data_IF_727120769954
#
_entry.id   IF_727120769954
#
_cell.length_a   1.000
_cell.length_b   1.000
_cell.length_c   1.000
_cell.angle_alpha   90.00
_cell.angle_beta   90.00
_cell.angle_gamma   90.00
#
_symmetry.space_group_name_H-M   'P 1'
#
loop_
_entity.id
_entity.type
_entity.pdbx_description
1 polymer ?
#
# COMPACT_ATOMS: atom_id res chain seq x y z
N UNK A 1 -28.16 -53.24 -39.81
CA UNK A 1 -27.90 -52.18 -38.29
C UNK A 1 -26.38 -52.14 -38.24
N UNK A 2 -25.23 -52.46 -38.86
CA UNK A 2 -23.54 -51.81 -38.38
C UNK A 2 -23.69 -49.96 -39.09
N UNK A 3 -24.18 -50.54 -40.36
CA UNK A 3 -24.30 -48.86 -41.02
C UNK A 3 -25.04 -47.69 -39.93
N UNK A 4 -25.69 -48.09 -39.51
CA UNK A 4 -27.26 -47.04 -38.53
C UNK A 4 -25.88 -46.96 -37.54
N UNK A 5 -25.53 -47.65 -36.94
CA UNK A 5 -24.54 -47.48 -36.03
C UNK A 5 -23.23 -46.91 -36.10
N UNK A 6 -22.80 -46.97 -37.15
CA UNK A 6 -21.39 -46.20 -38.22
C UNK A 6 -22.08 -44.29 -37.75
N UNK A 7 -23.54 -44.41 -38.43
CA UNK A 7 -23.97 -42.47 -38.60
C UNK A 7 -24.15 -42.39 -37.54
N UNK A 8 -24.48 -42.97 -36.70
CA UNK A 8 -25.04 -42.57 -35.22
C UNK A 8 -23.70 -41.89 -34.40
N UNK A 9 -22.11 -42.99 -34.55
CA UNK A 9 -21.19 -42.66 -33.89
C UNK A 9 -20.88 -41.25 -34.67
N UNK A 10 -21.14 -41.19 -35.70
CA UNK A 10 -20.45 -39.93 -36.97
C UNK A 10 -21.09 -38.36 -36.64
N UNK A 11 -22.26 -38.99 -36.43
CA UNK A 11 -23.26 -37.64 -35.47
C UNK A 11 -23.37 -37.08 -34.28
N UNK A 12 -22.55 -38.39 -33.39
CA UNK A 12 -22.20 -37.80 -32.15
C UNK A 12 -21.10 -36.83 -32.36
N UNK A 13 -20.10 -37.90 -32.61
CA UNK A 13 -18.51 -36.98 -32.95
C UNK A 13 -18.61 -35.40 -33.41
N UNK A 14 -19.36 -35.70 -34.29
CA UNK A 14 -19.70 -34.25 -35.19
C UNK A 14 -20.12 -33.25 -34.18
N UNK A 15 -21.66 -33.72 -33.23
CA UNK A 15 -22.00 -32.77 -32.06
C UNK A 15 -21.06 -32.78 -30.88
N UNK A 16 -20.37 -33.50 -30.76
CA UNK A 16 -18.87 -33.21 -29.57
C UNK A 16 -17.95 -32.39 -30.42
N UNK A 17 -17.42 -32.28 -31.70
CA UNK A 17 -16.26 -31.54 -31.97
C UNK A 17 -16.63 -30.14 -31.71
N UNK A 18 -18.03 -29.61 -32.41
CA UNK A 18 -19.02 -28.21 -32.83
C UNK A 18 -18.94 -27.65 -31.06
N UNK A 19 -19.24 -28.92 -30.01
CA UNK A 19 -19.55 -28.30 -28.59
C UNK A 19 -17.94 -27.78 -28.39
N UNK A 20 -16.86 -28.86 -28.17
CA UNK A 20 -15.78 -28.51 -27.60
C UNK A 20 -15.16 -27.63 -28.42
N UNK A 21 -15.30 -27.00 -29.70
CA UNK A 21 -14.96 -25.70 -30.23
C UNK A 21 -15.27 -24.65 -29.89
N UNK A 22 -16.75 -24.29 -29.74
CA UNK A 22 -17.28 -23.51 -28.62
C UNK A 22 -16.70 -23.17 -27.55
N UNK A 23 -16.22 -24.22 -26.83
CA UNK A 23 -15.85 -24.72 -25.47
C UNK A 23 -14.21 -23.55 -25.50
N UNK A 24 -13.58 -23.94 -26.78
CA UNK A 24 -12.53 -23.62 -27.02
C UNK A 24 -12.38 -22.12 -27.24
N UNK A 25 -13.52 -21.52 -27.86
CA UNK A 25 -13.63 -20.57 -27.96
C UNK A 25 -13.88 -19.33 -27.01
N UNK A 26 -14.48 -19.90 -26.08
CA UNK A 26 -15.19 -19.01 -24.69
C UNK A 26 -13.97 -19.38 -24.02
N UNK A 27 -12.78 -20.14 -23.80
CA UNK A 27 -11.89 -20.29 -22.98
C UNK A 27 -10.65 -19.66 -23.68
N UNK A 28 -10.62 -19.11 -25.23
CA UNK A 28 -9.54 -18.13 -25.11
C UNK A 28 -10.12 -16.78 -25.06
N UNK A 29 -11.51 -16.56 -25.07
CA UNK A 29 -12.03 -15.35 -24.71
C UNK A 29 -11.84 -14.95 -23.30
N UNK A 30 -11.63 -15.98 -22.42
CA UNK A 30 -11.92 -15.80 -21.09
C UNK A 30 -10.28 -15.94 -20.40
N UNK A 31 -9.62 -16.16 -21.01
CA UNK A 31 -7.63 -16.42 -21.32
C UNK A 31 -7.55 -14.65 -21.58
N UNK A 32 -7.78 -14.19 -22.35
CA UNK A 32 -7.64 -12.61 -23.18
C UNK A 32 -8.18 -11.71 -22.05
N UNK A 33 -9.57 -11.89 -21.53
CA UNK A 33 -10.09 -11.10 -20.60
C UNK A 33 -8.97 -11.22 -19.15
N UNK A 34 -8.60 -12.47 -18.77
CA UNK A 34 -7.88 -12.57 -17.57
C UNK A 34 -6.44 -12.12 -18.00
N UNK A 35 -6.16 -11.99 -19.01
CA UNK A 35 -4.45 -11.15 -19.10
C UNK A 35 -4.81 -9.57 -19.09
N UNK A 36 -6.03 -9.42 -19.70
CA UNK A 36 -6.04 -7.84 -19.65
C UNK A 36 -6.42 -7.41 -17.89
N UNK A 37 -6.71 -8.19 -17.49
CA UNK A 37 -7.38 -7.58 -15.64
C UNK A 37 -6.46 -8.03 -15.40
N UNK A 38 -5.25 -8.69 -15.14
CA UNK A 38 -3.91 -9.01 -14.70
C UNK A 38 -2.96 -7.90 -15.18
N UNK A 39 -3.18 -7.26 -16.20
CA UNK A 39 -2.29 -6.48 -16.62
C UNK A 39 -2.70 -4.61 -15.97
N UNK A 40 -4.13 -4.71 -15.58
CA UNK A 40 -4.63 -3.29 -15.18
C UNK A 40 -4.29 -3.58 -13.71
N UNK A 41 -4.81 -4.78 -13.34
CA UNK A 41 -3.87 -5.19 -11.69
C UNK A 41 -2.55 -4.31 -11.57
N UNK A 42 -1.69 -4.78 -12.39
CA UNK A 42 -0.34 -4.67 -12.14
C UNK A 42 -0.03 -2.89 -12.26
N UNK A 43 -0.98 -2.40 -12.97
CA UNK A 43 -0.71 -1.38 -13.54
C UNK A 43 -1.08 -0.58 -12.11
N UNK A 44 -1.99 -0.82 -11.92
CA UNK A 44 -2.64 -0.30 -10.16
C UNK A 44 -1.93 -0.57 -9.06
N UNK A 45 -0.73 -1.51 -9.25
CA UNK A 45 -0.56 -2.06 -8.27
C UNK A 45 1.37 -0.61 -7.96
N UNK A 46 1.52 -0.75 -9.35
CA UNK A 46 2.67 0.08 -9.45
C UNK A 46 2.42 1.66 -9.15
N UNK A 47 1.34 2.06 -9.54
CA UNK A 47 0.72 3.33 -9.33
C UNK A 47 0.92 3.35 -7.83
N UNK A 48 -0.02 2.55 -7.06
CA UNK A 48 -0.16 3.06 -5.41
C UNK A 48 1.21 2.69 -5.09
N UNK A 49 1.92 2.39 -5.43
CA UNK A 49 2.94 1.60 -4.30
C UNK A 49 3.89 3.05 -4.63
N UNK A 50 3.66 3.78 -5.71
CA UNK A 50 4.83 4.85 -6.25
C UNK A 50 4.07 5.92 -5.13
N UNK A 51 3.08 5.93 -5.40
CA UNK A 51 2.07 6.80 -4.03
C UNK A 51 2.38 6.96 -2.57
N UNK A 52 2.37 5.75 -2.56
CA UNK A 52 2.91 5.37 -0.95
C UNK A 52 4.46 5.22 -0.87
N UNK A 53 5.36 5.12 -1.39
CA UNK A 53 6.61 5.37 -1.24
C UNK A 53 6.90 7.25 -1.10
N UNK A 54 6.14 8.11 -1.71
CA UNK A 54 6.17 9.41 -1.81
C UNK A 54 5.62 10.04 -0.60
N UNK A 55 4.29 9.33 -0.23
CA UNK A 55 3.70 9.64 0.88
C UNK A 55 4.41 9.16 1.88
N UNK A 56 5.04 8.15 2.03
CA UNK A 56 5.96 7.51 3.58
C UNK A 56 6.90 8.54 3.24
N UNK A 57 7.81 8.39 2.54
CA UNK A 57 9.18 10.04 2.67
C UNK A 57 8.74 10.96 3.16
N UNK A 58 7.29 11.81 2.79
CA UNK A 58 7.04 12.99 3.07
C UNK A 58 6.63 12.95 4.47
N UNK A 59 5.78 11.61 5.08
CA UNK A 59 5.74 11.69 6.41
C UNK A 59 6.76 11.56 7.36
N UNK A 60 7.92 10.58 6.91
CA UNK A 60 8.91 10.51 7.68
C UNK A 60 9.62 11.81 7.89
N UNK A 61 10.20 12.00 6.79
CA UNK A 61 10.66 13.96 6.44
C UNK A 61 10.31 14.80 7.30
N UNK A 62 8.37 14.87 7.49
CA UNK A 62 7.79 15.81 8.59
C UNK A 62 8.14 15.15 9.87
N UNK A 63 8.05 14.34 10.42
CA UNK A 63 8.27 13.50 11.73
C UNK A 63 9.38 14.01 12.13
N UNK A 64 10.47 14.04 11.39
CA UNK A 64 11.88 14.45 11.97
C UNK A 64 11.94 16.01 11.56
N UNK A 65 11.45 16.40 11.05
CA UNK A 65 11.04 17.89 11.17
C UNK A 65 10.56 18.61 12.45
N UNK A 66 9.27 18.00 12.38
CA UNK A 66 8.36 18.34 13.83
C UNK A 66 9.35 17.87 15.14
N UNK A 67 10.30 16.70 14.97
CA UNK A 67 10.67 16.26 16.29
C UNK A 67 11.60 17.35 16.69
N UNK A 68 12.57 17.73 15.36
CA UNK A 68 13.64 18.88 15.42
C UNK A 68 13.33 20.22 15.86
N UNK A 69 12.16 20.59 15.57
CA UNK A 69 11.03 21.78 16.15
C UNK A 69 10.88 21.46 17.52
N UNK A 70 10.31 20.65 18.06
CA UNK A 70 10.14 20.14 19.39
C UNK A 70 11.44 20.15 20.43
N UNK A 71 12.26 19.93 20.09
CA UNK A 71 13.74 19.57 20.52
C UNK A 71 14.08 21.51 20.89
N UNK A 72 14.01 22.23 19.51
CA UNK A 72 14.58 23.61 19.82
C UNK A 72 13.62 24.13 20.41
N UNK A 73 12.39 24.13 20.02
CA UNK A 73 11.24 24.92 21.21
C UNK A 73 11.76 24.42 22.64
N UNK A 74 11.51 23.44 22.95
CA UNK A 74 11.32 22.99 24.06
C UNK A 74 13.06 23.33 25.17
N UNK A 75 14.19 23.46 24.36
CA UNK A 75 15.60 24.17 25.25
C UNK A 75 14.83 25.54 25.19
N UNK A 76 14.67 25.87 24.41
CA UNK A 76 13.90 27.61 24.07
C UNK A 76 13.45 28.09 25.32
N UNK A 77 11.81 27.38 25.37
CA UNK A 77 11.01 28.04 26.31
C UNK A 77 11.51 27.01 27.90
N UNK A 78 11.71 25.92 27.80
CA UNK A 78 12.39 24.71 28.99
C UNK A 78 13.49 25.15 29.82
N UNK A 79 14.21 25.96 28.99
CA UNK A 79 15.72 26.63 30.01
C UNK A 79 14.86 27.64 30.73
N UNK A 80 13.44 28.57 30.81
CA UNK A 80 13.30 29.62 31.87
C UNK A 80 13.02 28.77 33.08
N UNK A 81 12.21 27.51 32.56
CA UNK A 81 11.66 26.66 34.43
C UNK A 81 13.11 26.24 35.22
N UNK A 82 13.98 26.01 34.35
CA UNK A 82 15.41 25.57 34.98
C UNK A 82 16.05 26.88 35.60
N UNK A 83 16.18 28.04 35.10
CA UNK A 83 16.72 29.29 36.07
C UNK A 83 15.92 29.48 36.70
N UNK A 84 13.95 29.59 36.73
CA UNK A 84 13.65 30.27 37.57
C UNK A 84 13.56 29.09 38.58
N UNK A 85 13.51 27.81 38.54
CA UNK A 85 13.94 26.94 40.13
C UNK A 85 15.06 27.29 40.63
N UNK A 86 16.34 27.61 39.93
CA UNK A 86 18.03 27.86 40.25
C UNK A 86 17.68 29.53 41.26
N UNK A 87 17.11 29.83 41.02
CA UNK A 87 17.06 31.54 41.09
C UNK A 87 15.81 31.81 42.76
N UNK A 88 14.82 30.68 42.93
CA UNK A 88 14.13 30.74 44.21
C UNK A 88 15.38 29.95 45.19
N UNK A 89 16.16 29.25 45.21
CA UNK A 89 16.90 29.09 46.23
C UNK A 89 18.37 29.82 46.61
N UNK A 90 18.20 31.21 45.64
CA UNK A 90 19.45 32.01 45.86
C UNK A 90 18.90 33.31 46.81
N UNK A 91 18.15 33.33 47.09
CA UNK A 91 16.83 34.55 48.12
C UNK A 91 18.16 35.15 49.17
N UNK A 92 19.15 34.78 49.58
CA UNK A 92 20.15 35.45 50.51
C UNK A 92 21.48 36.11 49.68
N UNK A 93 21.78 35.76 48.21
CA UNK A 93 22.89 36.58 47.47
C UNK A 93 22.48 37.96 47.27
N UNK A 94 21.32 37.96 46.72
CA UNK A 94 21.45 38.85 45.78
C UNK A 94 21.46 40.56 46.41
N UNK A 95 21.42 40.44 48.02
CA UNK A 95 21.81 42.13 48.85
C UNK A 95 23.03 42.43 48.62
N UNK A 96 24.11 41.72 48.15
CA UNK A 96 25.25 42.17 48.33
C UNK A 96 26.21 43.10 47.42
N UNK A 97 25.59 42.81 45.87
CA UNK A 97 26.51 43.55 45.12
C UNK A 97 25.97 44.05 43.72
N UNK A 98 26.06 45.49 43.68
CA UNK A 98 25.65 45.90 42.83
C UNK A 98 26.15 45.83 41.38
N UNK A 99 25.85 45.32 40.54
CA UNK A 99 26.32 44.98 38.84
C UNK A 99 25.14 45.87 37.97
N UNK A 100 25.62 46.54 37.21
CA UNK A 100 25.10 46.77 35.73
C UNK A 100 24.46 46.00 35.55
N UNK A 101 23.08 46.26 34.61
CA UNK A 101 21.92 45.81 34.46
C UNK A 101 22.75 44.80 33.09
N UNK A 102 22.21 43.70 33.30
CA UNK A 102 22.52 42.68 31.57
C UNK A 102 21.52 43.52 31.00
N UNK A 103 21.84 43.39 28.98
CA UNK A 103 21.10 43.66 28.26
C UNK A 103 19.96 43.06 28.04
N UNK A 104 18.90 43.61 27.76
CA UNK A 104 16.97 42.88 27.63
C UNK A 104 17.36 41.38 26.82
N UNK A 105 17.09 40.47 27.26
CA UNK A 105 17.32 39.18 26.42
C UNK A 105 15.65 39.40 26.46
N UNK A 106 15.18 39.12 25.42
CA UNK A 106 13.56 38.97 24.87
C UNK A 106 12.73 38.32 26.17
N UNK A 107 11.70 39.01 26.66
CA UNK A 107 10.90 38.16 27.74
C UNK A 107 10.01 37.02 27.40
N UNK A 108 10.45 35.95 27.80
CA UNK A 108 9.88 34.50 27.54
C UNK A 108 8.45 34.71 27.74
N UNK A 109 7.25 34.94 26.84
CA UNK A 109 5.95 34.32 26.40
C UNK A 109 5.91 33.42 26.90
N UNK A 110 5.63 32.89 28.50
CA UNK A 110 5.57 31.54 29.33
C UNK A 110 4.59 30.85 28.59
N UNK A 111 3.19 31.84 28.66
CA UNK A 111 1.99 31.09 28.25
C UNK A 111 1.90 30.64 26.43
N UNK A 112 2.64 31.00 25.63
CA UNK A 112 2.83 31.00 24.13
C UNK A 112 3.24 29.97 23.58
N UNK A 113 4.46 29.84 24.42
CA UNK A 113 5.65 28.62 24.25
C UNK A 113 4.55 27.28 24.51
N UNK A 114 3.76 26.87 25.47
CA UNK A 114 3.17 25.75 26.34
C UNK A 114 1.81 25.43 24.85
N UNK A 115 1.27 26.40 24.26
CA UNK A 115 0.39 26.40 23.32
C UNK A 115 0.92 25.76 22.10
N UNK A 116 1.98 26.25 21.67
CA UNK A 116 2.75 25.86 20.46
C UNK A 116 3.61 24.44 20.31
N UNK A 117 3.88 24.44 21.63
CA UNK A 117 4.52 22.75 22.50
C UNK A 117 3.34 21.71 21.80
N UNK A 118 2.03 22.19 22.34
CA UNK A 118 1.08 20.93 22.27
C UNK A 118 0.45 20.85 21.46
N UNK A 119 0.06 21.72 20.24
CA UNK A 119 0.05 21.68 18.51
C UNK A 119 1.14 21.20 18.01
N UNK A 120 2.34 20.94 18.14
CA UNK A 120 3.62 20.37 17.23
C UNK A 120 3.62 18.78 17.83
N UNK A 121 3.68 18.28 19.17
CA UNK A 121 3.28 17.42 19.71
C UNK A 121 2.02 15.86 19.11
N UNK A 122 0.81 16.94 18.48
CA UNK A 122 -0.59 16.60 18.25
C UNK A 122 -0.18 15.72 16.74
N UNK A 123 0.41 17.18 15.90
CA UNK A 123 1.00 17.06 14.80
C UNK A 123 2.01 15.72 14.68
N UNK A 124 2.92 15.33 15.42
CA UNK A 124 3.92 14.34 15.79
C UNK A 124 3.51 13.27 15.79
N UNK A 125 2.33 13.35 16.68
CA UNK A 125 1.33 12.17 16.85
C UNK A 125 0.84 11.15 15.30
N UNK A 126 -0.36 12.53 14.66
CA UNK A 126 -0.73 12.66 13.49
C UNK A 126 0.03 11.96 12.90
N UNK A 127 1.25 12.30 11.94
CA UNK A 127 2.36 11.81 11.45
C UNK A 127 2.41 10.60 11.42
N UNK A 128 2.96 10.04 12.68
CA UNK A 128 3.38 8.74 13.37
C UNK A 128 2.11 8.11 13.34
N UNK A 129 0.83 8.53 13.26
CA UNK A 129 -0.43 7.45 13.51
C UNK A 129 -0.50 7.03 11.65
N UNK A 130 -0.58 8.31 10.93
CA UNK A 130 -0.58 8.03 9.55
C UNK A 130 0.23 7.50 8.63
N UNK A 131 1.60 7.58 9.26
CA UNK A 131 2.29 7.04 8.93
C UNK A 131 2.85 5.02 8.49
N UNK A 132 2.17 4.78 10.66
CA UNK A 132 1.97 3.39 10.73
C UNK A 132 0.77 2.76 9.77
N UNK A 133 -0.49 3.46 9.73
CA UNK A 133 -1.74 3.21 8.93
C UNK A 133 -1.22 3.06 7.17
N UNK A 134 -0.70 4.03 6.69
CA UNK A 134 -0.19 3.48 5.54
C UNK A 134 0.87 2.53 5.13
N UNK A 135 1.54 2.36 6.44
CA UNK A 135 3.06 1.00 6.20
C UNK A 135 2.05 -0.15 5.67
N UNK A 136 0.51 -0.56 6.81
CA UNK A 136 0.05 -1.02 7.33
C UNK A 136 -0.79 -1.55 6.12
N UNK A 137 -1.89 -0.48 5.47
CA UNK A 137 -2.28 -0.25 4.30
C UNK A 137 -1.47 -0.97 3.25
N UNK A 138 -0.29 -0.63 3.21
CA UNK A 138 0.63 -0.97 2.38
C UNK A 138 0.68 -2.81 2.14
N UNK A 139 1.10 -3.11 3.07
CA UNK A 139 1.66 -4.25 3.56
C UNK A 139 -0.05 -5.40 3.09
N UNK A 140 -1.25 -4.89 3.70
CA UNK A 140 -2.40 -5.76 3.15
C UNK A 140 -2.54 -5.84 1.57
N UNK A 141 -2.17 -4.29 1.06
CA UNK A 141 -2.62 -4.44 -0.35
C UNK A 141 -1.29 -5.46 -1.40
N UNK A 142 -0.24 -5.25 -0.74
CA UNK A 142 1.07 -6.02 -1.72
C UNK A 142 0.72 -7.70 -0.67
N UNK A 143 -0.04 -7.77 -0.50
CA UNK A 143 -0.34 -9.11 0.20
C UNK A 143 -1.67 -10.05 -0.90
N UNK A 144 -2.48 -9.18 -0.46
CA UNK A 144 -4.08 -9.26 -1.46
C UNK A 144 -3.10 -9.39 -3.08
N UNK A 145 -2.41 -8.42 -3.48
CA UNK A 145 -1.88 -8.39 -4.70
C UNK A 145 -1.42 -9.66 -5.07
N UNK A 146 -0.87 -10.40 -4.35
CA UNK A 146 0.50 -11.98 -4.63
C UNK A 146 -0.41 -12.07 -4.65
N UNK A 147 -1.39 -12.92 -3.50
CA UNK A 147 -2.30 -13.79 -3.32
C UNK A 147 -3.54 -14.25 -4.96
N UNK A 148 -3.83 -12.74 -5.04
CA UNK A 148 -4.97 -13.16 -6.60
C UNK A 148 -4.03 -12.83 -7.76
N UNK A 149 -2.78 -12.68 -7.67
CA UNK A 149 -1.71 -12.62 -8.68
C UNK A 149 -1.52 -14.61 -8.76
N UNK A 150 -1.19 -15.03 -7.52
CA UNK A 150 -1.13 -16.37 -7.62
C UNK A 150 -1.92 -16.94 -7.96
N UNK A 151 -2.93 -16.86 -7.75
CA UNK A 151 -4.48 -17.17 -8.12
C UNK A 151 -4.94 -17.71 -9.68
N UNK A 152 -4.86 -15.75 -10.24
CA UNK A 152 -4.98 -15.81 -11.27
C UNK A 152 -3.74 -16.48 -12.27
N UNK A 153 -2.60 -16.99 -11.63
CA UNK A 153 -1.76 -18.04 -12.59
C UNK A 153 -2.25 -19.09 -12.46
N UNK A 154 -2.82 -19.79 -11.49
CA UNK A 154 -3.09 -21.25 -11.60
C UNK A 154 -4.58 -21.26 -12.42
N UNK A 155 -5.82 -20.25 -12.50
CA UNK A 155 -6.37 -20.40 -13.22
C UNK A 155 -6.27 -20.22 -14.87
N UNK A 156 -5.22 -19.19 -14.99
CA UNK A 156 -4.36 -19.51 -16.09
C UNK A 156 -4.18 -20.92 -16.85
N UNK A 157 -3.23 -21.42 -16.04
CA UNK A 157 -2.25 -22.37 -16.52
C UNK A 157 -3.75 -23.31 -16.80
N UNK A 158 -4.44 -23.61 -15.78
CA UNK A 158 -5.63 -24.61 -15.87
C UNK A 158 -6.77 -24.41 -17.08
N UNK A 159 -6.56 -22.87 -17.84
CA UNK A 159 -7.57 -22.77 -19.11
C UNK A 159 -6.57 -23.35 -20.29
N UNK A 160 -5.73 -22.54 -19.73
CA UNK A 160 -4.69 -22.93 -20.98
C UNK A 160 -4.51 -24.41 -21.25
N UNK A 161 -4.61 -25.42 -20.63
CA UNK A 161 -4.32 -26.71 -20.23
C UNK A 161 -5.48 -27.26 -20.94
N UNK A 162 -6.76 -26.78 -20.64
CA UNK A 162 -8.25 -27.22 -21.00
C UNK A 162 -8.21 -26.69 -22.25
N UNK A 163 -8.04 -25.71 -22.84
CA UNK A 163 -8.06 -25.43 -24.28
C UNK A 163 -7.09 -26.35 -25.21
N UNK A 164 -6.01 -26.71 -24.78
CA UNK A 164 -5.06 -27.18 -25.38
C UNK A 164 -5.82 -28.69 -25.60
N UNK A 165 -6.20 -29.39 -24.27
CA UNK A 165 -6.50 -30.73 -24.29
C UNK A 165 -7.95 -30.52 -25.46
N UNK A 166 -9.11 -29.61 -25.55
CA UNK A 166 -10.30 -29.86 -26.04
C UNK A 166 -10.03 -29.28 -27.48
N UNK A 167 -8.81 -28.75 -27.76
CA UNK A 167 -8.28 -28.46 -29.43
C UNK A 167 -7.67 -29.73 -29.30
N UNK A 168 -7.05 -30.58 -29.08
CA UNK A 168 -6.59 -31.78 -29.53
C UNK A 168 -7.59 -32.34 -30.07
N UNK A 169 -8.72 -33.20 -29.12
CA UNK A 169 -10.15 -33.71 -28.92
C UNK A 169 -11.05 -33.89 -30.19
N UNK A 170 -11.23 -32.09 -30.01
CA UNK A 170 -11.91 -31.57 -31.60
C UNK A 170 -11.61 -32.50 -32.72
N UNK A 171 -10.26 -31.94 -32.70
CA UNK A 171 -9.37 -31.74 -33.97
C UNK A 171 -9.48 -33.96 -34.34
N UNK A 172 -9.29 -34.44 -33.45
CA UNK A 172 -9.51 -35.95 -33.63
C UNK A 172 -10.81 -36.41 -34.51
N UNK A 173 -11.50 -35.86 -33.18
CA UNK A 173 -13.41 -35.95 -33.87
C UNK A 173 -13.54 -35.93 -35.23
N UNK A 174 -13.23 -34.66 -35.77
CA UNK A 174 -13.19 -34.45 -36.82
C UNK A 174 -12.47 -34.95 -38.13
N UNK A 175 -11.04 -35.85 -37.51
CA UNK A 175 -10.64 -36.61 -38.20
C UNK A 175 -11.70 -37.96 -38.52
N UNK A 176 -12.14 -38.49 -37.65
CA UNK A 176 -12.95 -39.43 -37.20
C UNK A 176 -14.19 -39.50 -37.77
N UNK A 177 -15.32 -38.02 -38.53
CA UNK A 177 -16.31 -37.93 -39.07
C UNK A 177 -15.42 -37.75 -40.78
N UNK A 178 -14.47 -37.24 -41.13
CA UNK A 178 -13.66 -37.26 -42.20
C UNK A 178 -13.64 -38.56 -42.96
#
# INVERSE_FOLDING_TARGET
>A
DEVAKMTSKIDQAASKSAELKAQVQELQAELAALAKESASMDKIRQETHADYEQAKADLELGLSGVRKALQVLREYYGGGAAAAAMIQDDGMLSSLMQQPAVPEHHSKASGAGGSILGILEVVESDFAKNLATEETEEEDAQADYEKITQENKIVKTTKEQDEKYKTQESKSLDQTIA
#
